data_IF_426067570242
#
_entry.id   IF_426067570242
#
_cell.length_a   1.000
_cell.length_b   1.000
_cell.length_c   1.000
_cell.angle_alpha   90.00
_cell.angle_beta   90.00
_cell.angle_gamma   90.00
#
_symmetry.space_group_name_H-M   'P 1'
#
loop_
_entity.id
_entity.type
_entity.pdbx_description
1 polymer ?
#
# COMPACT_ATOMS: atom_id res chain seq x y z
N UNK A 1 9.01 -62.96 -11.41
CA UNK A 1 8.97 -61.87 -10.44
C UNK A 1 8.40 -60.80 -10.79
N UNK A 2 7.36 -60.28 -9.92
CA UNK A 2 6.59 -59.03 -10.04
C UNK A 2 7.10 -58.05 -8.76
N UNK A 3 7.89 -56.57 -9.44
CA UNK A 3 8.34 -55.83 -8.39
C UNK A 3 7.19 -54.55 -8.58
N UNK A 4 6.66 -53.83 -7.43
CA UNK A 4 5.44 -53.48 -7.29
C UNK A 4 6.05 -52.00 -6.74
N UNK A 5 5.62 -50.86 -6.67
CA UNK A 5 5.44 -49.58 -5.95
C UNK A 5 6.21 -49.16 -5.72
N UNK A 6 7.02 -47.42 -6.12
CA UNK A 6 6.60 -46.66 -5.40
C UNK A 6 6.37 -45.44 -6.44
N UNK A 7 5.59 -44.81 -7.04
CA UNK A 7 5.41 -43.49 -7.48
C UNK A 7 6.48 -42.21 -5.99
N UNK A 8 7.37 -41.42 -6.46
CA UNK A 8 7.50 -40.48 -6.17
C UNK A 8 7.15 -39.65 -6.66
N UNK A 9 6.41 -38.81 -5.52
CA UNK A 9 5.17 -37.41 -5.02
C UNK A 9 5.99 -36.47 -5.25
N UNK A 10 5.55 -35.43 -5.81
CA UNK A 10 5.50 -33.97 -5.56
C UNK A 10 7.21 -33.26 -5.25
N UNK A 11 7.64 -32.65 -6.38
CA UNK A 11 8.65 -31.58 -6.54
C UNK A 11 7.61 -30.50 -6.41
N UNK A 12 7.45 -30.43 -5.32
CA UNK A 12 6.69 -28.92 -4.61
C UNK A 12 8.17 -27.93 -4.55
N UNK A 13 8.22 -27.71 -5.91
CA UNK A 13 9.20 -25.62 -6.11
C UNK A 13 8.60 -24.90 -5.79
N UNK A 14 8.54 -24.34 -4.22
CA UNK A 14 8.16 -22.83 -3.93
C UNK A 14 8.08 -21.80 -5.42
N UNK A 15 6.73 -21.78 -4.89
CA UNK A 15 6.27 -20.37 -5.32
C UNK A 15 7.15 -19.07 -4.82
N UNK A 16 8.01 -18.92 -5.70
CA UNK A 16 8.62 -17.20 -5.00
C UNK A 16 7.85 -16.81 -5.25
N UNK A 17 7.00 -15.66 -4.20
CA UNK A 17 6.11 -15.19 -4.51
C UNK A 17 6.92 -13.91 -4.07
N UNK A 18 6.43 -13.48 -5.49
CA UNK A 18 6.89 -11.71 -6.00
C UNK A 18 6.35 -11.02 -4.72
N UNK A 19 7.41 -11.12 -3.36
CA UNK A 19 7.32 -9.62 -2.83
C UNK A 19 7.28 -8.62 -3.53
N UNK A 20 5.97 -7.83 -2.92
CA UNK A 20 6.33 -6.40 -3.62
C UNK A 20 6.94 -5.78 -2.97
N UNK A 21 8.30 -5.88 -3.77
CA UNK A 21 9.43 -5.39 -3.14
C UNK A 21 9.59 -4.23 -4.28
N UNK A 22 7.85 -3.10 -3.72
CA UNK A 22 8.31 -1.55 -3.37
C UNK A 22 9.52 -1.92 -1.98
N UNK A 23 10.76 -0.84 -2.78
CA UNK A 23 12.01 -1.12 -1.99
C UNK A 23 12.22 -0.32 -0.86
N UNK A 24 10.97 -0.28 0.46
CA UNK A 24 10.96 0.42 1.21
C UNK A 24 11.22 -0.66 2.41
N UNK A 25 11.11 -0.47 3.94
CA UNK A 25 10.79 -1.71 5.30
C UNK A 25 9.52 -2.59 5.01
N UNK A 26 10.30 -3.51 5.53
CA UNK A 26 8.43 -4.30 5.70
C UNK A 26 7.69 -4.02 6.86
N UNK A 27 6.44 -3.74 6.78
CA UNK A 27 5.98 -2.82 7.71
C UNK A 27 6.02 -3.37 9.28
N UNK A 28 5.75 -3.25 10.69
CA UNK A 28 5.55 -3.40 11.78
C UNK A 28 4.43 -2.80 12.26
N UNK A 29 3.58 -3.86 13.12
CA UNK A 29 2.44 -3.43 13.63
C UNK A 29 2.47 -2.18 14.45
N UNK A 30 1.70 -1.40 14.30
CA UNK A 30 1.64 -0.04 15.18
C UNK A 30 0.09 -0.43 16.17
N UNK A 31 0.04 0.55 16.96
CA UNK A 31 -1.06 1.41 18.02
C UNK A 31 -1.66 2.14 17.07
N UNK A 32 -1.90 2.38 16.07
CA UNK A 32 -2.27 3.71 15.00
C UNK A 32 -3.36 3.24 14.01
N UNK A 33 -4.67 3.93 14.11
CA UNK A 33 -5.84 3.77 13.30
C UNK A 33 -5.50 4.02 11.72
N UNK A 34 -6.03 3.42 11.32
CA UNK A 34 -6.29 3.53 9.85
C UNK A 34 -7.59 3.67 9.28
N UNK A 35 -8.39 4.12 8.31
CA UNK A 35 -9.51 3.66 7.91
C UNK A 35 -8.94 4.73 6.44
N UNK A 36 -9.82 3.24 5.79
CA UNK A 36 -9.66 3.96 3.52
C UNK A 36 -10.96 3.22 3.25
N UNK A 37 -11.91 4.15 2.87
CA UNK A 37 -13.10 3.56 2.42
C UNK A 37 -12.79 3.68 0.71
N UNK A 38 -13.16 2.48 -0.25
CA UNK A 38 -12.97 2.09 -1.32
C UNK A 38 -14.63 2.55 -1.90
N UNK A 39 -15.04 3.60 -2.53
CA UNK A 39 -16.54 4.32 -2.99
C UNK A 39 -16.46 3.70 -4.54
N UNK A 40 -15.65 3.30 -5.27
CA UNK A 40 -16.02 3.13 -6.91
C UNK A 40 -14.70 2.25 -7.27
N UNK A 41 -14.80 1.00 -7.43
CA UNK A 41 -13.87 -0.22 -7.72
C UNK A 41 -14.73 -0.51 -9.64
N UNK A 42 -14.12 -1.09 -10.64
CA UNK A 42 -14.35 -1.78 -11.18
C UNK A 42 -14.63 -3.09 -11.06
N UNK A 43 -14.05 -3.80 -10.07
CA UNK A 43 -14.31 -5.13 -9.36
C UNK A 43 -15.18 -4.21 -8.24
N UNK A 44 -16.55 -4.14 -8.23
CA UNK A 44 -17.28 -4.05 -7.07
C UNK A 44 -17.40 -4.92 -6.02
N UNK A 45 -16.74 -5.88 -6.21
CA UNK A 45 -16.75 -6.72 -4.63
C UNK A 45 -15.38 -6.49 -3.75
N UNK A 46 -14.46 -5.06 -4.57
CA UNK A 46 -13.71 -4.47 -3.37
C UNK A 46 -14.06 -2.93 -2.86
N UNK A 47 -15.57 -2.70 -3.15
CA UNK A 47 -16.54 -1.77 -2.48
C UNK A 47 -16.26 -1.91 -0.88
N UNK A 48 -16.30 -0.89 -0.14
CA UNK A 48 -16.26 -0.94 1.36
C UNK A 48 -15.17 -0.53 2.13
N UNK A 49 -15.37 -0.30 3.15
CA UNK A 49 -14.19 0.28 4.33
C UNK A 49 -13.56 -0.56 4.40
N UNK A 50 -12.06 -0.16 4.68
CA UNK A 50 -11.12 -1.02 5.02
C UNK A 50 -10.47 -0.41 6.04
N UNK A 51 -10.34 -0.95 7.14
CA UNK A 51 -9.99 -0.43 8.66
C UNK A 51 -9.04 -1.40 9.10
N UNK A 52 -8.33 -0.44 10.62
CA UNK A 52 -7.85 -1.64 11.70
C UNK A 52 -7.01 -0.40 12.73
N UNK A 53 -7.86 -0.87 13.75
CA UNK A 53 -6.65 -0.11 14.79
C UNK A 53 -5.71 -0.47 15.20
N UNK A 54 -4.47 -1.03 14.45
CA UNK A 54 -3.17 -1.66 14.77
C UNK A 54 -2.35 -1.83 13.11
N UNK A 55 -2.84 -0.70 12.64
CA UNK A 55 -1.82 -0.64 11.39
C UNK A 55 -0.47 -0.89 11.24
N UNK A 56 -0.07 -1.72 10.33
CA UNK A 56 1.24 -1.62 10.26
C UNK A 56 2.01 -0.83 9.09
N UNK A 57 3.04 -0.65 9.81
CA UNK A 57 4.01 0.65 8.76
C UNK A 57 5.28 0.02 9.08
N UNK A 58 6.13 0.63 8.23
CA UNK A 58 7.38 0.90 8.14
C UNK A 58 7.86 2.37 8.37
N UNK A 59 9.45 2.22 8.83
CA UNK A 59 9.59 4.01 8.86
C UNK A 59 9.49 4.46 7.79
N UNK A 60 9.63 6.08 8.11
CA UNK A 60 9.21 6.55 6.69
C UNK A 60 11.42 6.52 6.38
N UNK A 61 11.15 6.53 5.21
CA UNK A 61 12.92 6.35 4.15
C UNK A 61 12.54 7.94 3.53
N UNK A 62 13.76 8.34 3.21
CA UNK A 62 14.18 9.37 2.40
C UNK A 62 14.65 9.26 1.10
N UNK A 63 13.75 8.92 -0.16
CA UNK A 63 14.55 8.20 -1.42
C UNK A 63 14.93 9.84 -2.31
N UNK A 64 16.30 9.11 -2.48
CA UNK A 64 17.00 10.30 -3.07
C UNK A 64 16.76 10.56 -4.59
N UNK A 65 16.62 11.44 -4.99
CA UNK A 65 16.13 11.33 -6.87
C UNK A 65 17.06 12.23 -7.36
N UNK A 66 17.52 11.58 -9.05
CA UNK A 66 18.40 12.31 -9.33
C UNK A 66 18.21 13.65 -10.18
N UNK A 67 18.44 14.66 -10.72
CA UNK A 67 17.27 15.46 -10.79
C UNK A 67 15.87 15.66 -10.80
N UNK A 68 15.44 15.70 -9.79
CA UNK A 68 14.21 15.78 -9.17
C UNK A 68 14.20 16.21 -7.63
N UNK A 69 13.32 16.50 -6.96
CA UNK A 69 13.24 16.44 -5.30
C UNK A 69 13.12 15.04 -4.61
N UNK A 70 14.06 14.90 -3.99
CA UNK A 70 14.09 13.85 -2.89
C UNK A 70 12.35 13.61 -2.55
N UNK A 71 12.59 12.27 -2.22
CA UNK A 71 11.04 11.86 -1.84
C UNK A 71 11.24 11.16 -0.17
N UNK A 72 9.98 10.96 0.14
CA UNK A 72 9.81 10.27 1.50
C UNK A 72 9.11 9.21 1.08
N UNK A 73 9.28 7.82 1.32
CA UNK A 73 8.29 6.64 1.09
C UNK A 73 8.13 6.30 2.52
N UNK A 74 6.95 5.46 2.67
CA UNK A 74 6.76 4.33 3.58
C UNK A 74 5.79 3.42 3.12
N UNK A 75 5.82 2.06 3.57
CA UNK A 75 4.69 1.05 3.27
C UNK A 75 3.94 0.61 4.61
N UNK A 76 2.60 0.28 3.73
CA UNK A 76 1.30 0.31 4.91
C UNK A 76 0.56 -1.45 4.90
N UNK A 77 0.21 -1.76 6.28
CA UNK A 77 -0.23 -3.02 5.38
C UNK A 77 -1.63 -3.31 6.62
N UNK A 78 -2.17 -4.43 6.81
CA UNK A 78 -3.09 -5.14 7.89
C UNK A 78 -4.41 -3.98 7.78
N UNK A 79 -5.03 -3.46 6.52
CA UNK A 79 -6.27 -2.78 6.52
C UNK A 79 -7.21 -3.97 6.14
N UNK A 80 -7.56 -4.42 6.67
CA UNK A 80 -9.20 -5.23 6.61
C UNK A 80 -10.33 -4.92 6.02
N UNK A 81 -10.82 -5.45 4.96
CA UNK A 81 -11.90 -5.18 4.70
C UNK A 81 -13.24 -5.52 5.47
N UNK A 82 -14.23 -4.76 6.30
CA UNK A 82 -15.10 -4.35 7.08
C UNK A 82 -16.47 -5.48 6.80
N UNK A 83 -16.55 -6.60 7.17
CA UNK A 83 -17.27 -7.71 7.36
C UNK A 83 -16.29 -8.96 6.32
N UNK A 84 -15.36 -8.67 5.42
CA UNK A 84 -14.88 -9.72 5.12
C UNK A 84 -13.37 -9.82 5.30
N UNK A 85 -13.43 -10.64 5.88
CA UNK A 85 -11.46 -10.79 6.69
C UNK A 85 -10.02 -11.32 5.72
N UNK A 86 -11.00 -11.76 4.65
CA UNK A 86 -9.92 -12.32 3.55
C UNK A 86 -9.46 -11.57 2.44
N UNK A 87 -10.31 -9.96 2.70
CA UNK A 87 -9.94 -9.49 1.61
C UNK A 87 -9.23 -8.10 2.49
N UNK A 88 -8.04 -7.75 2.36
CA UNK A 88 -6.89 -7.11 2.63
C UNK A 88 -6.17 -5.74 1.85
N UNK A 89 -6.00 -5.01 2.35
CA UNK A 89 -5.04 -3.83 1.82
C UNK A 89 -3.99 -3.45 2.08
N UNK A 90 -3.46 -3.83 1.17
CA UNK A 90 -1.53 -2.76 1.57
C UNK A 90 -0.88 -2.21 0.52
N UNK A 91 0.18 -2.12 0.84
CA UNK A 91 0.66 -0.43 -0.49
C UNK A 91 1.73 0.28 0.15
N UNK A 92 1.94 1.09 -0.79
CA UNK A 92 3.01 2.23 -0.31
C UNK A 92 2.72 3.54 -0.76
N UNK A 93 3.34 4.63 -0.30
CA UNK A 93 2.96 5.99 0.08
C UNK A 93 4.47 7.03 0.03
N UNK A 94 4.14 7.77 -1.09
CA UNK A 94 5.51 8.34 -1.71
C UNK A 94 5.19 9.97 -1.75
N UNK A 95 5.92 10.64 -0.61
CA UNK A 95 5.45 12.06 -0.76
C UNK A 95 6.75 13.00 -0.84
N UNK A 96 6.57 14.26 -1.70
CA UNK A 96 7.69 15.28 -1.51
C UNK A 96 8.44 15.50 -0.24
N UNK A 97 10.01 15.13 -0.23
CA UNK A 97 10.80 15.74 1.07
C UNK A 97 10.96 16.96 0.90
N UNK A 98 10.09 17.71 0.99
CA UNK A 98 9.99 19.17 1.70
C UNK A 98 8.95 19.45 2.42
N UNK A 99 9.11 19.87 3.96
CA UNK A 99 8.14 20.66 5.11
C UNK A 99 7.17 21.97 4.57
N UNK A 100 7.59 22.19 3.32
CA UNK A 100 6.80 23.10 2.80
C UNK A 100 5.48 22.34 1.87
N UNK A 101 5.90 21.50 1.57
CA UNK A 101 5.01 20.54 -0.01
C UNK A 101 4.03 19.79 1.26
N UNK A 102 2.52 19.84 1.12
CA UNK A 102 1.90 18.73 1.45
C UNK A 102 1.49 17.38 0.20
N UNK A 103 2.08 18.04 -0.70
CA UNK A 103 1.84 16.87 -2.05
C UNK A 103 2.38 15.39 -1.57
N UNK A 104 1.48 14.31 -2.34
CA UNK A 104 1.98 13.06 -2.56
C UNK A 104 2.32 12.78 -3.93
N UNK A 105 3.96 12.40 -3.98
CA UNK A 105 4.32 11.74 -5.03
C UNK A 105 4.37 10.47 -6.18
N UNK A 106 3.54 9.57 -5.11
CA UNK A 106 2.69 8.33 -5.30
C UNK A 106 2.14 7.56 -4.14
N UNK A 107 0.94 6.68 -4.68
CA UNK A 107 0.35 6.18 -3.94
C UNK A 107 -0.11 4.58 -4.90
N UNK A 108 0.90 3.77 -4.10
CA UNK A 108 0.57 2.41 -4.85
C UNK A 108 -0.38 1.36 -3.66
N UNK A 109 -1.30 0.55 -4.09
CA UNK A 109 -2.11 -0.18 -3.41
C UNK A 109 -2.46 -1.61 -4.13
N UNK A 110 -2.16 -2.41 -3.52
CA UNK A 110 -2.57 -4.22 -3.56
C UNK A 110 -3.61 -4.50 -2.95
N UNK A 111 -4.80 -4.82 -3.99
CA UNK A 111 -5.98 -5.48 -2.86
C UNK A 111 -6.10 -6.81 -3.83
N UNK A 112 -6.33 -8.28 -3.13
CA UNK A 112 -6.62 -9.63 -4.09
C UNK A 112 -5.84 -9.81 -5.16
N UNK A 113 -4.40 -9.70 -4.90
CA UNK A 113 -3.41 -9.68 -6.30
C UNK A 113 -3.42 -8.54 -7.29
N UNK A 114 -4.49 -7.62 -7.59
CA UNK A 114 -4.30 -6.31 -8.40
C UNK A 114 -3.52 -5.18 -7.21
N UNK A 115 -2.73 -4.79 -8.47
CA UNK A 115 -1.76 -3.76 -7.95
C UNK A 115 -2.57 -2.31 -8.63
N UNK A 116 -3.04 -1.23 -8.10
CA UNK A 116 -3.19 0.13 -8.29
C UNK A 116 -2.64 0.93 -7.97
N UNK A 117 -2.09 2.13 -8.90
CA UNK A 117 -1.32 2.93 -8.66
C UNK A 117 -1.11 4.37 -9.23
N UNK A 118 -1.31 5.56 -8.63
CA UNK A 118 -0.84 6.42 -9.17
C UNK A 118 -0.17 7.45 -8.28
N UNK A 119 0.59 8.76 -9.48
CA UNK A 119 1.64 9.35 -9.30
C UNK A 119 0.92 10.67 -9.19
N UNK A 120 -0.77 11.08 -9.35
CA UNK A 120 -1.04 12.53 -9.41
C UNK A 120 -1.04 12.91 -7.71
N UNK A 121 -0.55 14.37 -7.07
CA UNK A 121 -0.67 14.56 -6.19
C UNK A 121 -2.55 15.21 -5.67
N UNK A 122 -3.03 15.50 -6.96
CA UNK A 122 -4.15 15.80 -5.95
C UNK A 122 -5.35 15.10 -5.29
N UNK A 123 -6.14 15.93 -4.51
CA UNK A 123 -6.99 14.87 -3.33
C UNK A 123 -6.23 14.51 -2.37
N UNK A 124 -5.42 14.97 -2.44
CA UNK A 124 -4.21 14.63 -1.28
C UNK A 124 -3.63 15.54 -0.18
N UNK A 125 -3.70 15.16 1.26
CA UNK A 125 -2.90 16.42 1.95
C UNK A 125 -1.94 15.57 2.82
N UNK A 126 -0.80 15.52 2.68
CA UNK A 126 0.26 15.05 3.79
C UNK A 126 0.64 15.92 4.81
N UNK A 127 -0.19 15.73 5.97
CA UNK A 127 -0.79 16.24 7.76
C UNK A 127 0.77 15.75 8.00
N UNK A 128 2.42 16.37 8.19
CA UNK A 128 3.47 16.17 9.07
C UNK A 128 3.30 15.87 10.31
N UNK A 129 2.28 17.60 10.61
CA UNK A 129 1.97 17.64 12.40
C UNK A 129 1.36 16.52 12.75
N UNK A 130 0.25 16.34 12.28
CA UNK A 130 -0.54 15.06 12.79
C UNK A 130 -0.08 13.40 12.40
N UNK A 131 1.12 13.61 11.72
CA UNK A 131 1.53 12.72 11.16
C UNK A 131 0.60 11.50 10.42
N UNK A 132 -0.26 12.37 9.18
CA UNK A 132 -0.82 11.48 8.53
C UNK A 132 -1.24 12.06 7.08
N UNK A 133 -1.73 10.84 6.10
CA UNK A 133 -1.81 11.21 4.86
C UNK A 133 -3.42 11.14 5.12
N UNK A 134 -3.87 12.05 3.72
CA UNK A 134 -5.49 12.17 3.51
C UNK A 134 -5.59 12.01 2.44
N UNK A 135 -7.12 11.29 1.74
CA UNK A 135 -7.33 11.16 0.73
C UNK A 135 -8.69 11.16 0.77
N UNK A 136 -8.75 12.56 -0.60
CA UNK A 136 -10.18 12.92 -0.68
C UNK A 136 -10.55 11.92 -2.76
N UNK A 137 -11.68 11.08 -2.09
CA UNK A 137 -11.86 10.76 -3.78
C UNK A 137 -10.74 10.31 -4.83
N UNK A 138 -9.87 9.60 -4.37
CA UNK A 138 -8.05 9.92 -5.19
C UNK A 138 -8.46 8.47 -5.82
N UNK A 139 -8.56 8.91 -7.20
CA UNK A 139 -8.00 7.46 -8.23
C UNK A 139 -7.13 7.20 -7.88
N UNK A 140 -7.15 5.53 -8.21
CA UNK A 140 -5.68 5.02 -8.82
C UNK A 140 -6.18 3.86 -9.89
N UNK A 141 -5.12 3.30 -10.83
CA UNK A 141 -5.40 2.91 -11.87
C UNK A 141 -4.71 1.32 -11.76
N UNK A 142 -5.14 0.29 -12.49
CA UNK A 142 -4.66 -0.96 -12.48
C UNK A 142 -3.19 -1.27 -13.00
N UNK A 143 -1.98 -1.34 -12.28
CA UNK A 143 -0.52 -1.78 -12.95
C UNK A 143 -0.39 -2.14 -14.02
N UNK A 144 -0.71 -3.16 -14.33
CA UNK A 144 -1.18 -4.22 -15.34
C UNK A 144 -1.94 -3.48 -16.72
N UNK A 145 -1.59 -4.18 -17.72
CA UNK A 145 -2.06 -3.48 -18.47
C UNK A 145 -4.10 -3.05 -18.83
N UNK A 146 -4.62 -3.39 -17.99
CA UNK A 146 -5.69 -2.97 -17.62
C UNK A 146 -6.63 -2.08 -17.37
N UNK A 147 -7.58 -1.64 -17.51
CA UNK A 147 -8.21 -0.13 -17.44
C UNK A 147 -9.68 -0.40 -15.74
N UNK A 148 -8.95 -1.14 -14.90
CA UNK A 148 -9.55 -1.17 -13.79
C UNK A 148 -9.13 -0.01 -13.03
N UNK A 149 -10.06 0.24 -12.20
CA UNK A 149 -10.03 1.57 -11.50
C UNK A 149 -10.28 1.37 -9.83
N UNK A 150 -9.38 2.30 -8.81
CA UNK A 150 -10.06 2.11 -7.59
C UNK A 150 -10.09 3.39 -6.97
N UNK A 151 -11.08 4.00 -6.21
CA UNK A 151 -11.29 5.48 -5.81
C UNK A 151 -11.51 5.48 -4.18
N UNK A 152 -10.44 5.93 -3.48
CA UNK A 152 -10.19 5.92 -2.33
C UNK A 152 -10.70 7.49 -1.56
N UNK A 153 -10.78 7.46 -0.01
CA UNK A 153 -10.93 8.33 0.58
C UNK A 153 -10.88 7.42 2.54
N UNK A 154 -9.74 8.97 3.23
CA UNK A 154 -9.69 8.03 4.31
C UNK A 154 -8.48 8.81 4.47
N UNK A 155 -7.92 8.01 5.44
CA UNK A 155 -5.99 8.70 6.28
C UNK A 155 -5.53 6.97 6.42
N UNK A 156 -4.21 7.04 6.06
CA UNK A 156 -3.48 6.44 6.81
C UNK A 156 -2.17 7.13 7.54
N UNK A 157 -1.83 7.10 9.08
CA UNK A 157 -0.75 7.34 9.96
C UNK A 157 0.56 6.95 9.22
N UNK A 158 1.38 8.29 9.42
CA UNK A 158 2.31 8.07 9.33
C UNK A 158 3.65 7.32 10.48
N UNK A 159 4.82 7.26 10.50
CA UNK A 159 5.84 7.20 12.25
C UNK A 159 6.06 8.18 12.41
N UNK A 160 6.10 8.69 13.33
CA UNK A 160 6.96 10.51 13.72
C UNK A 160 8.13 10.57 13.90
N UNK A 161 8.94 9.30 14.12
CA UNK A 161 10.69 9.31 13.64
C UNK A 161 10.96 9.25 11.82
N UNK A 162 10.99 10.72 11.34
CA UNK A 162 10.92 10.82 10.33
C UNK A 162 12.37 11.32 10.22
N UNK A 163 13.34 10.84 8.58
CA UNK A 163 14.26 11.82 8.11
C UNK A 163 13.87 13.07 8.27
N UNK A 164 15.38 14.11 7.89
CA UNK A 164 15.05 15.63 7.89
C UNK A 164 13.87 15.57 6.44
N UNK A 165 13.37 16.44 6.16
CA UNK A 165 12.93 16.80 4.89
C UNK A 165 11.23 15.91 4.62
N UNK A 166 11.18 15.38 5.37
CA UNK A 166 10.33 13.96 6.01
C UNK A 166 9.86 14.93 7.19
#
# INVERSE_FOLDING_TARGET
MKLSFKTLALCGAVATLLAACGGGDAPTTTDLSSAVTVSAASDTTLNGVYSTTNTGLSDVQKIRRIGATDACEFTFDALVKTGNSTVSMTGTVDYTADTSSTLLSGLAVGINNVFYSTADGSGTVVDRAANQVRFTAKTLNAVAAGTSTLVVTGSLPMRGNRPSGC
#
